data_IF_948017023774
#
_entry.id   IF_948017023774
#
_cell.length_a   1.000
_cell.length_b   1.000
_cell.length_c   1.000
_cell.angle_alpha   90.00
_cell.angle_beta   90.00
_cell.angle_gamma   90.00
#
_symmetry.space_group_name_H-M   'P 1'
#
loop_
_entity.id
_entity.type
_entity.pdbx_description
1 polymer ?
#
# COMPACT_ATOMS: atom_id res chain seq x y z
N UNK A 1 6.81 5.24 -9.44
CA UNK A 1 7.39 5.08 -7.97
C UNK A 1 6.47 3.44 -7.26
N UNK A 2 6.44 2.46 -8.21
CA UNK A 2 6.11 1.26 -8.09
C UNK A 2 6.76 0.59 -7.92
N UNK A 3 8.19 1.16 -8.90
CA UNK A 3 9.58 -0.20 -9.02
C UNK A 3 9.92 0.12 -7.54
N UNK A 4 9.95 1.29 -6.76
CA UNK A 4 10.96 1.28 -5.39
C UNK A 4 10.11 0.29 -4.40
N UNK A 5 8.76 -0.38 -4.48
CA UNK A 5 8.81 -1.27 -3.30
C UNK A 5 9.18 -2.55 -3.76
N UNK A 6 9.66 -2.81 -4.97
CA UNK A 6 10.53 -4.01 -5.10
C UNK A 6 11.64 -3.51 -3.95
N UNK A 7 12.91 -2.95 -3.85
CA UNK A 7 13.80 -2.56 -2.85
C UNK A 7 13.15 -3.21 -1.27
N UNK A 8 11.95 -2.33 -1.05
CA UNK A 8 11.69 -2.47 -0.02
C UNK A 8 10.64 -3.75 0.34
N UNK A 9 10.36 -4.64 -0.10
CA UNK A 9 9.87 -6.00 -0.36
C UNK A 9 11.17 -6.46 0.23
N UNK A 10 11.79 -6.61 -0.62
CA UNK A 10 13.74 -7.39 -0.40
C UNK A 10 14.03 -7.10 0.75
N UNK A 11 14.24 -5.86 1.51
CA UNK A 11 14.85 -5.59 2.21
C UNK A 11 14.05 -6.38 3.40
N UNK A 12 12.90 -5.91 3.39
CA UNK A 12 11.49 -6.57 4.70
C UNK A 12 12.12 -7.76 4.94
N UNK A 13 12.36 -8.84 3.81
CA UNK A 13 12.46 -9.92 3.87
C UNK A 13 13.76 -10.38 3.85
N UNK A 14 14.75 -9.51 3.57
CA UNK A 14 16.37 -10.05 4.48
C UNK A 14 16.24 -9.43 6.23
N UNK A 15 15.22 -8.28 6.12
CA UNK A 15 15.31 -8.48 7.96
C UNK A 15 14.44 -9.73 8.52
N UNK A 16 13.85 -11.03 7.90
CA UNK A 16 13.40 -11.39 8.43
C UNK A 16 11.51 -11.70 8.59
N UNK A 17 11.29 -10.71 7.89
CA UNK A 17 9.49 -10.22 7.79
C UNK A 17 9.47 -11.83 6.59
N UNK A 18 7.91 -12.11 6.96
CA UNK A 18 7.54 -13.11 6.06
C UNK A 18 6.39 -11.88 4.92
N UNK A 19 6.51 -12.26 3.92
CA UNK A 19 5.57 -11.07 3.28
C UNK A 19 4.80 -11.35 2.00
N UNK A 20 3.74 -10.97 2.00
CA UNK A 20 2.61 -11.19 0.93
C UNK A 20 2.09 -10.02 0.27
N UNK A 21 2.07 -10.43 -1.08
CA UNK A 21 2.00 -9.07 -1.91
C UNK A 21 0.47 -9.16 -2.37
N UNK A 22 -0.16 -7.85 -2.21
CA UNK A 22 -1.07 -7.56 -3.24
C UNK A 22 -0.70 -6.42 -4.09
N UNK A 23 -1.21 -6.63 -5.71
CA UNK A 23 -0.95 -5.43 -6.80
C UNK A 23 -2.29 -5.78 -7.47
N UNK A 24 -3.01 -4.44 -7.63
CA UNK A 24 -4.28 -3.79 -8.72
C UNK A 24 -3.46 -4.12 -9.71
N UNK A 25 -4.73 -4.54 -10.65
CA UNK A 25 -4.70 -4.87 -12.09
C UNK A 25 -3.36 -3.49 -12.91
N UNK A 26 -3.52 -2.31 -12.44
CA UNK A 26 -3.00 -1.26 -12.75
C UNK A 26 -1.85 -1.65 -12.56
N UNK A 27 -0.95 -1.59 -11.31
CA UNK A 27 -0.01 -2.16 -11.34
C UNK A 27 1.16 -2.87 -11.27
N UNK A 28 -0.11 -4.20 -12.14
CA UNK A 28 0.49 -5.10 -13.10
C UNK A 28 1.14 -4.54 -14.08
N UNK A 29 0.83 -3.20 -15.02
CA UNK A 29 1.11 -2.60 -16.29
C UNK A 29 2.57 -1.89 -15.87
N UNK A 30 2.81 -1.41 -14.87
CA UNK A 30 4.34 -0.67 -14.09
C UNK A 30 4.94 -1.83 -14.04
N UNK A 31 4.84 -2.76 -12.66
CA UNK A 31 5.65 -4.00 -12.64
C UNK A 31 5.61 -5.24 -12.81
N UNK A 32 5.83 -5.82 -13.34
CA UNK A 32 5.34 -7.67 -13.19
C UNK A 32 5.32 -8.09 -11.94
N UNK A 33 3.95 -8.79 -12.22
CA UNK A 33 3.90 -9.49 -11.00
C UNK A 33 4.51 -10.73 -10.31
N UNK A 34 5.40 -11.14 -11.25
CA UNK A 34 6.09 -12.30 -11.12
C UNK A 34 7.34 -12.00 -10.05
N UNK A 35 7.51 -10.41 -10.31
CA UNK A 35 9.35 -9.95 -9.62
C UNK A 35 8.94 -10.29 -8.39
N UNK A 36 7.55 -9.78 -7.96
CA UNK A 36 7.51 -9.24 -6.39
C UNK A 36 7.09 -10.80 -5.67
N UNK A 37 6.88 -11.85 -6.71
CA UNK A 37 6.37 -13.15 -6.27
C UNK A 37 7.60 -13.64 -5.93
N UNK A 38 8.62 -13.81 -6.66
CA UNK A 38 10.43 -14.03 -6.41
C UNK A 38 11.02 -12.82 -5.08
N UNK A 39 10.82 -11.91 -4.97
CA UNK A 39 11.45 -10.75 -4.19
C UNK A 39 10.52 -11.27 -2.72
N UNK A 40 9.41 -11.26 -2.70
CA UNK A 40 8.50 -11.70 -1.50
C UNK A 40 8.41 -13.57 -0.90
N UNK A 41 8.84 -14.30 -2.54
CA UNK A 41 9.30 -15.93 -2.06
C UNK A 41 7.42 -16.32 -1.81
N UNK A 42 6.36 -15.80 -2.61
CA UNK A 42 4.88 -16.06 -2.11
C UNK A 42 4.71 -15.37 -3.35
N UNK A 43 3.13 -16.15 -3.83
CA UNK A 43 2.69 -16.35 -4.85
C UNK A 43 1.64 -14.44 -4.29
N UNK A 44 1.67 -13.65 -5.87
CA UNK A 44 1.27 -12.49 -5.41
C UNK A 44 -0.25 -12.41 -6.21
N UNK A 45 -1.17 -11.82 -5.00
CA UNK A 45 -2.53 -12.04 -5.04
C UNK A 45 -2.78 -10.55 -6.18
N UNK A 46 -3.62 -10.83 -7.26
CA UNK A 46 -4.04 -9.89 -8.17
C UNK A 46 -5.22 -10.11 -8.71
N UNK A 47 -5.93 -11.02 -8.79
CA UNK A 47 -7.36 -10.95 -9.42
C UNK A 47 -8.33 -11.28 -8.28
N UNK A 48 -9.28 -10.31 -7.89
CA UNK A 48 -10.47 -10.88 -7.51
C UNK A 48 -11.31 -12.08 -7.97
N UNK A 49 -11.43 -12.06 -9.46
CA UNK A 49 -12.38 -13.38 -9.86
C UNK A 49 -11.66 -14.16 -10.99
N UNK A 50 -10.36 -14.61 -10.36
CA UNK A 50 -9.48 -15.68 -10.78
C UNK A 50 -10.34 -17.22 -10.68
N UNK A 51 -9.75 -18.09 -11.44
CA UNK A 51 -10.11 -19.70 -11.49
C UNK A 51 -10.16 -20.54 -10.32
N UNK A 52 -9.82 -19.52 -8.99
CA UNK A 52 -10.06 -20.40 -7.60
C UNK A 52 -10.99 -19.94 -7.10
N UNK A 53 -11.70 -20.93 -7.11
CA UNK A 53 -13.23 -21.22 -6.07
C UNK A 53 -13.39 -20.92 -4.96
N UNK A 54 -12.48 -19.95 -4.11
CA UNK A 54 -12.33 -19.76 -2.76
C UNK A 54 -12.27 -18.16 -2.58
N UNK A 55 -12.80 -17.33 -3.56
CA UNK A 55 -12.09 -16.08 -3.40
C UNK A 55 -12.56 -15.42 -2.19
N UNK A 56 -13.62 -14.92 -1.75
CA UNK A 56 -13.84 -14.68 -0.21
C UNK A 56 -13.05 -15.26 0.84
N UNK A 57 -12.96 -16.60 0.99
CA UNK A 57 -11.63 -16.69 1.81
C UNK A 57 -10.36 -16.05 1.78
N UNK A 58 -9.82 -16.07 0.61
CA UNK A 58 -8.78 -15.52 0.33
C UNK A 58 -8.38 -13.75 0.74
N UNK A 59 -8.79 -12.55 0.55
CA UNK A 59 -9.21 -11.67 1.03
C UNK A 59 -9.23 -11.81 2.67
N UNK A 60 -10.58 -12.26 2.77
CA UNK A 60 -10.06 -12.83 4.84
C UNK A 60 -8.94 -13.36 5.41
N UNK A 61 -8.67 -14.18 4.42
CA UNK A 61 -7.14 -15.24 4.99
C UNK A 61 -6.34 -14.00 5.20
N UNK A 62 -5.92 -13.17 3.77
CA UNK A 62 -4.95 -12.19 3.82
C UNK A 62 -5.12 -10.97 5.09
N UNK A 63 -6.40 -10.96 5.26
CA UNK A 63 -6.95 -9.55 6.71
C UNK A 63 -6.63 -10.24 7.91
N UNK A 64 -6.96 -11.74 7.87
CA UNK A 64 -6.31 -12.12 9.79
C UNK A 64 -4.72 -12.53 9.54
N UNK A 65 -4.26 -12.88 8.72
CA UNK A 65 -2.92 -13.26 8.51
C UNK A 65 -2.26 -12.30 8.94
N UNK A 66 -2.29 -10.84 8.46
CA UNK A 66 -1.33 -9.90 8.26
C UNK A 66 -1.11 -9.31 10.21
N UNK A 67 0.08 -8.95 10.18
CA UNK A 67 0.20 -8.37 11.35
C UNK A 67 0.02 -6.58 11.69
N UNK A 68 0.43 -6.39 9.56
CA UNK A 68 0.15 -4.80 9.31
C UNK A 68 -0.02 -4.88 7.96
N UNK A 69 -0.75 -4.04 7.25
CA UNK A 69 -0.52 -4.26 6.01
C UNK A 69 0.16 -2.46 5.61
N UNK A 70 0.98 -2.36 4.43
CA UNK A 70 1.68 -1.59 4.25
C UNK A 70 1.36 -1.63 2.56
N UNK A 71 0.52 -0.13 2.33
CA UNK A 71 0.09 0.12 1.12
C UNK A 71 1.40 1.09 0.51
N UNK A 72 2.05 0.85 -0.19
CA UNK A 72 3.07 1.33 -1.16
C UNK A 72 3.16 1.32 -2.56
N UNK A 73 3.60 1.99 -3.22
CA UNK A 73 3.33 3.26 -3.11
C UNK A 73 1.59 3.69 -2.76
N UNK A 74 1.20 4.52 -2.05
CA UNK A 74 -0.47 4.60 -1.97
C UNK A 74 -0.77 5.93 -3.00
N UNK A 75 -1.27 5.67 -3.95
CA UNK A 75 -2.36 6.65 -4.82
C UNK A 75 -3.54 6.86 -3.92
N UNK A 76 -3.68 8.28 -4.80
CA UNK A 76 -4.91 9.02 -4.04
C UNK A 76 -6.33 8.38 -4.58
N UNK A 77 -6.28 7.30 -5.59
CA UNK A 77 -7.45 6.19 -5.87
C UNK A 77 -7.70 5.17 -4.68
N UNK A 78 -6.27 4.93 -4.21
CA UNK A 78 -6.68 3.79 -2.88
C UNK A 78 -6.73 4.38 -1.63
N UNK A 79 -6.66 6.17 -1.57
CA UNK A 79 -6.45 6.36 -0.45
C UNK A 79 -8.17 6.65 -0.52
N UNK A 80 -8.71 7.31 -1.34
CA UNK A 80 -10.20 7.74 -2.08
C UNK A 80 -11.48 6.98 -1.73
N UNK A 81 -10.55 5.28 -2.58
CA UNK A 81 -11.57 4.32 -2.20
C UNK A 81 -11.84 3.44 -0.64
N UNK A 82 -11.08 3.86 0.34
CA UNK A 82 -10.76 3.64 1.50
C UNK A 82 -11.34 4.24 2.26
N UNK A 83 -11.52 5.30 2.25
CA UNK A 83 -11.88 6.77 2.29
C UNK A 83 -13.55 6.66 2.58
N UNK A 84 -14.10 6.17 1.15
CA UNK A 84 -15.41 6.45 0.97
C UNK A 84 -15.92 4.90 1.38
N UNK A 85 -15.11 4.03 1.84
CA UNK A 85 -15.86 2.27 1.99
C UNK A 85 -15.87 1.54 1.08
N UNK A 86 -14.85 1.71 -0.34
CA UNK A 86 -15.42 1.29 -1.97
C UNK A 86 -14.40 0.18 -1.94
N UNK A 87 -15.12 -1.05 -1.69
CA UNK A 87 -14.19 -2.82 -2.05
C UNK A 87 -14.47 -3.12 -3.52
N UNK A 88 -13.73 -2.65 -4.17
CA UNK A 88 -14.05 -3.27 -6.03
C UNK A 88 -13.00 -4.04 -6.15
N UNK A 89 -11.84 -3.87 -5.75
CA UNK A 89 -11.09 -5.13 -6.16
C UNK A 89 -9.90 -5.76 -5.22
N UNK A 90 -9.01 -6.29 -5.20
CA UNK A 90 -8.64 -7.39 -4.08
C UNK A 90 -7.89 -6.56 -3.18
N UNK A 91 -7.42 -5.78 -3.06
CA UNK A 91 -6.06 -4.25 -2.22
C UNK A 91 -7.68 -3.78 -1.47
N UNK A 92 -8.53 -3.12 -2.31
CA UNK A 92 -9.46 -2.14 -1.60
C UNK A 92 -10.50 -3.26 -0.74
N UNK A 93 -11.03 -4.39 -1.31
CA UNK A 93 -11.62 -5.36 -0.22
C UNK A 93 -10.52 -5.95 1.01
N UNK A 94 -9.57 -6.40 0.74
CA UNK A 94 -8.49 -6.49 1.37
C UNK A 94 -8.40 -5.66 2.70
N UNK A 95 -8.02 -4.49 2.55
CA UNK A 95 -7.95 -3.33 3.63
C UNK A 95 -8.73 -2.96 4.70
N UNK A 96 -10.80 -3.17 3.62
CA UNK A 96 -11.72 -2.71 4.43
C UNK A 96 -11.79 -3.88 5.43
N UNK A 97 -11.31 -4.79 5.12
CA UNK A 97 -11.57 -6.03 5.85
C UNK A 97 -10.30 -6.53 6.68
N UNK A 98 -9.93 -5.75 6.76
CA UNK A 98 -8.05 -5.81 8.07
C UNK A 98 -8.83 -5.12 9.12
N UNK A 99 -8.15 -6.61 10.36
CA UNK A 99 -8.24 -6.00 11.49
C UNK A 99 -6.51 -5.34 12.09
N UNK A 100 -5.52 -6.10 11.43
CA UNK A 100 -4.33 -5.32 11.45
C UNK A 100 -4.17 -4.03 11.25
N UNK A 101 -3.01 -3.14 11.99
CA UNK A 101 -2.59 -1.57 11.36
C UNK A 101 -2.55 -1.15 9.72
N UNK A 102 -3.06 -0.49 9.60
CA UNK A 102 -2.59 -0.26 8.04
C UNK A 102 -1.96 0.99 8.04
N UNK A 103 -0.90 0.77 7.34
CA UNK A 103 -0.01 2.26 6.94
C UNK A 103 0.53 2.90 5.49
N UNK A 104 -0.25 3.85 4.82
CA UNK A 104 -0.42 4.32 3.57
C UNK A 104 1.23 4.86 3.76
N UNK A 105 1.68 4.72 2.38
CA UNK A 105 2.93 5.09 2.14
C UNK A 105 2.43 6.56 0.51
N UNK A 106 1.86 7.18 0.95
CA UNK A 106 1.73 8.04 -0.28
C UNK A 106 2.37 8.64 -1.30
N UNK A 107 2.18 8.02 -2.27
CA UNK A 107 3.31 9.03 -4.14
C UNK A 107 2.30 9.48 -4.72
N UNK A 108 2.57 10.51 -5.26
CA UNK A 108 1.56 11.16 -6.35
C UNK A 108 2.15 12.50 -6.67
N UNK A 109 1.69 13.07 -7.70
CA UNK A 109 1.74 14.33 -8.25
C UNK A 109 1.56 15.12 -7.11
N UNK A 110 2.32 16.50 -7.21
CA UNK A 110 2.05 17.87 -6.32
C UNK A 110 0.67 18.30 -6.03
N UNK A 111 0.16 18.31 -7.26
CA UNK A 111 -1.12 18.68 -7.14
C UNK A 111 -2.17 18.03 -7.13
N UNK A 112 -1.88 16.62 -7.04
CA UNK A 112 -2.98 15.45 -6.46
C UNK A 112 -2.77 15.40 -4.58
N UNK A 113 -1.56 15.42 -4.35
CA UNK A 113 -1.13 15.47 -2.93
C UNK A 113 -1.85 16.66 -2.25
N UNK A 114 -1.66 18.09 -2.74
CA UNK A 114 -2.14 19.28 -1.92
C UNK A 114 -3.87 19.36 -2.57
N UNK A 115 -4.48 18.43 -3.23
CA UNK A 115 -6.08 18.73 -3.46
C UNK A 115 -6.89 18.90 -2.00
N UNK A 116 -7.18 19.67 -1.56
CA UNK A 116 -8.37 19.53 -0.50
C UNK A 116 -9.20 18.38 -0.44
N UNK A 117 -9.61 17.56 -1.16
CA UNK A 117 -10.60 16.11 -1.28
C UNK A 117 -9.11 15.44 -1.00
N UNK A 118 -8.37 15.07 -1.51
CA UNK A 118 -6.89 13.93 -1.61
C UNK A 118 -7.02 14.17 0.29
N UNK A 119 -6.30 15.30 0.73
CA UNK A 119 -6.27 15.66 1.93
C UNK A 119 -7.17 15.50 2.79
N UNK A 120 -8.43 15.98 2.94
CA UNK A 120 -9.67 15.56 3.74
C UNK A 120 -9.58 14.05 3.77
N UNK A 121 -9.36 13.29 2.60
CA UNK A 121 -9.35 11.55 2.55
C UNK A 121 -8.12 11.31 3.76
N UNK A 122 -7.25 11.85 3.53
CA UNK A 122 -6.35 11.59 4.30
C UNK A 122 -6.11 11.84 5.72
N UNK A 123 -6.90 12.65 5.94
CA UNK A 123 -7.44 13.18 7.57
C UNK A 123 -8.18 12.45 7.82
N UNK A 124 -9.18 12.03 7.52
CA UNK A 124 -10.46 11.36 8.09
C UNK A 124 -10.19 9.84 8.35
N UNK A 125 -8.95 9.56 7.00
CA UNK A 125 -8.42 8.00 7.79
C UNK A 125 -7.62 8.17 8.82
N UNK A 126 -6.76 9.41 8.80
CA UNK A 126 -6.05 9.52 9.93
C UNK A 126 -6.66 9.37 11.63
N UNK A 127 -8.21 9.93 10.77
CA UNK A 127 -8.51 10.11 12.52
C UNK A 127 -9.75 8.36 12.97
N UNK A 128 -9.63 8.05 12.24
CA UNK A 128 -10.08 6.63 11.90
C UNK A 128 -9.18 5.47 12.48
N UNK A 129 -7.69 5.83 12.77
CA UNK A 129 -6.87 5.38 13.43
C UNK A 129 -6.03 4.57 12.04
N UNK A 130 -6.10 4.98 10.79
CA UNK A 130 -5.17 4.70 9.61
C UNK A 130 -3.96 5.33 9.67
N UNK A 131 -2.83 4.89 9.32
CA UNK A 131 -1.70 5.17 9.57
C UNK A 131 -0.88 6.01 8.14
N UNK A 132 0.29 6.92 8.10
CA UNK A 132 0.02 7.39 6.90
C UNK A 132 1.75 7.84 7.19
N UNK A 133 2.45 7.53 6.28
CA UNK A 133 4.60 8.25 5.84
C UNK A 133 4.05 9.40 5.55
N UNK A 134 4.81 10.29 5.49
CA UNK A 134 4.68 11.48 5.31
C UNK A 134 5.55 11.29 3.95
N UNK A 135 5.01 11.97 2.68
CA UNK A 135 6.09 12.15 1.41
C UNK A 135 7.61 12.84 1.32
N UNK A 136 8.16 12.40 0.68
CA UNK A 136 9.50 13.32 0.25
C UNK A 136 8.92 14.58 -0.50
N UNK A 137 9.62 15.34 -0.35
CA UNK A 137 9.91 16.65 -1.35
C UNK A 137 10.80 16.52 -2.39
N UNK A 138 10.71 17.03 -3.59
CA UNK A 138 11.87 17.01 -4.48
C UNK A 138 11.08 17.00 -5.47
N UNK A 139 12.30 15.87 -6.77
CA UNK A 139 11.92 16.05 -8.10
C UNK A 139 10.62 14.92 -8.63
N UNK A 140 9.72 15.06 -9.07
CA UNK A 140 8.55 13.92 -9.47
C UNK A 140 8.97 13.44 -10.82
N UNK A 141 8.30 12.51 -11.56
CA UNK A 141 8.49 12.22 -12.32
C UNK A 141 8.07 12.44 -13.74
N UNK A 142 6.69 13.59 -13.09
CA UNK A 142 6.42 14.72 -14.08
C UNK A 142 7.18 15.89 -14.20
N UNK A 143 8.54 16.04 -13.68
CA UNK A 143 9.57 16.93 -13.87
C UNK A 143 9.03 18.51 -12.70
N UNK A 144 7.79 18.13 -12.15
CA UNK A 144 7.33 19.27 -11.25
C UNK A 144 8.38 19.09 -9.99
N UNK A 145 8.54 20.02 -9.15
CA UNK A 145 9.37 19.94 -7.88
C UNK A 145 8.23 20.09 -6.87
N UNK A 146 8.34 19.32 -5.58
CA UNK A 146 6.99 19.41 -4.85
C UNK A 146 7.34 18.22 -3.64
N UNK A 147 5.66 18.25 -2.74
CA UNK A 147 5.87 17.37 -2.05
C UNK A 147 4.65 15.97 -3.02
N UNK A 148 5.01 14.63 -2.33
CA UNK A 148 4.55 13.70 -3.49
C UNK A 148 5.46 12.75 -3.50
N UNK A 149 6.80 12.58 -3.56
CA UNK A 149 7.63 11.88 -3.98
C UNK A 149 7.87 10.16 -2.32
N UNK A 150 7.55 9.57 -3.33
CA UNK A 150 7.92 8.18 -2.59
C UNK A 150 9.38 8.37 -1.57
N UNK A 151 8.92 8.19 0.17
CA UNK A 151 9.85 8.60 0.92
C UNK A 151 10.76 7.56 0.72
N UNK A 152 12.34 7.96 1.57
CA UNK A 152 13.54 7.29 1.42
C UNK A 152 12.59 5.71 2.79
N UNK A 153 13.28 4.71 2.34
CA UNK A 153 12.60 3.18 2.87
C UNK A 153 13.30 3.29 4.59
N UNK A 154 14.16 4.08 4.69
CA UNK A 154 14.17 4.62 6.57
C UNK A 154 13.28 4.99 7.18
N UNK A 155 12.23 5.60 6.55
CA UNK A 155 11.16 6.91 7.02
C UNK A 155 10.22 5.56 6.96
N UNK A 156 9.79 4.46 5.93
CA UNK A 156 8.71 3.67 5.98
C UNK A 156 8.99 2.09 7.09
N UNK A 157 10.33 2.42 7.38
CA UNK A 157 10.80 1.14 8.45
C UNK A 157 10.37 2.14 9.91
N UNK A 158 11.30 3.31 9.90
CA UNK A 158 10.81 3.87 11.07
C UNK A 158 9.44 4.53 11.80
N UNK A 159 8.47 4.17 10.61
CA UNK A 159 7.19 4.36 10.59
C UNK A 159 6.16 3.11 10.96
N UNK A 160 6.75 2.25 10.27
CA UNK A 160 6.05 0.74 10.78
C UNK A 160 6.45 0.03 12.12
N UNK A 161 7.83 0.39 12.96
CA UNK A 161 7.86 -0.18 14.15
C UNK A 161 6.81 0.31 15.07
N UNK A 162 6.40 1.46 15.06
CA UNK A 162 5.35 2.20 16.36
C UNK A 162 4.10 1.47 16.09
N UNK A 163 3.53 1.27 14.32
CA UNK A 163 2.39 1.06 14.32
C UNK A 163 1.93 -0.48 14.53
N UNK A 164 3.44 -1.44 14.53
CA UNK A 164 2.96 -2.97 14.79
C UNK A 164 3.22 -3.49 15.94
N UNK A 165 3.28 -2.28 17.18
CA UNK A 165 3.32 -2.56 18.69
C UNK A 165 1.94 -1.47 19.37
N UNK A 166 1.38 -1.02 18.35
CA UNK A 166 0.15 -0.35 18.93
C UNK A 166 -1.51 -0.90 19.43
N UNK A 167 -1.28 -2.52 19.35
CA UNK A 167 -2.45 -3.06 19.31
C UNK A 167 -2.85 -4.87 19.55
#
# INVERSE_FOLDING_TARGET
AAYKACGLVSHLRQMGAEIRVIMTEHATELVASRLFAELSGNPVAVNMFGKVTNFDVRHIALAAWADIFVVAPATANIIGKVASGIGDDMLSTSLISAHSPILFVPAMNTHMFDNPIVQDNMRKLHNFGYHFVDPDSGHLACNASGKGRFPEESKIFSAMDPVSYTH
#
